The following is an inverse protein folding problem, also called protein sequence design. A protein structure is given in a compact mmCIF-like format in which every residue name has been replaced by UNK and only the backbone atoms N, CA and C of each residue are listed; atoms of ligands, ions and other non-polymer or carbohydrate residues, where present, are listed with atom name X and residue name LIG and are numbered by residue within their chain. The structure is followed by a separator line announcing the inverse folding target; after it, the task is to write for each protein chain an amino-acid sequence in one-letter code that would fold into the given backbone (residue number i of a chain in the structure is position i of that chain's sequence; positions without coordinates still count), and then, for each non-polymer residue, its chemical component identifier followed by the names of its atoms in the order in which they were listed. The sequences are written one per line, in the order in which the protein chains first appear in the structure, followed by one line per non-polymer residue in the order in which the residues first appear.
data_IF_441139877813
#
_entry.id   IF_441139877813
#
_cell.length_a   1.000
_cell.length_b   1.000
_cell.length_c   1.000
_cell.angle_alpha   90.00
_cell.angle_beta   90.00
_cell.angle_gamma   90.00
#
_symmetry.space_group_name_H-M   'P 1'
#
loop_
_entity.id
_entity.type
_entity.pdbx_description
1 polymer ?
#
# COMPACT_ATOMS: atom_id res chain seq x y z
N UNK A 1 -43.12 35.96 -10.73
CA UNK A 1 -43.21 34.84 -10.64
C UNK A 1 -42.29 34.29 -12.11
N UNK A 2 -41.97 33.61 -12.34
CA UNK A 2 -41.82 32.20 -11.81
C UNK A 2 -40.51 31.70 -10.79
N UNK A 3 -40.69 31.85 -9.49
CA UNK A 3 -39.46 31.26 -8.26
C UNK A 3 -40.06 29.37 -8.38
N UNK A 4 -39.54 29.08 -9.72
CA UNK A 4 -40.51 27.31 -9.30
C UNK A 4 -39.61 25.94 -9.65
N UNK A 5 -38.12 26.42 -10.32
CA UNK A 5 -37.32 25.46 -10.36
C UNK A 5 -36.19 25.34 -9.18
N UNK A 6 -36.21 26.28 -8.27
CA UNK A 6 -35.14 25.91 -7.46
C UNK A 6 -35.79 24.86 -6.19
N UNK A 7 -37.53 24.79 -5.87
CA UNK A 7 -37.60 24.15 -4.71
C UNK A 7 -38.15 22.10 -5.17
N UNK A 8 -36.98 21.97 -6.23
CA UNK A 8 -37.02 20.48 -6.50
C UNK A 8 -36.02 19.78 -5.99
N UNK A 9 -36.55 19.03 -5.15
CA UNK A 9 -34.75 18.97 -3.90
C UNK A 9 -34.44 17.77 -5.26
N UNK A 10 -32.97 17.49 -5.12
CA UNK A 10 -32.34 17.19 -6.20
C UNK A 10 -32.20 15.33 -5.92
N UNK A 11 -33.02 14.75 -4.18
CA UNK A 11 -32.60 13.77 -4.19
C UNK A 11 -33.80 12.71 -4.47
N UNK A 12 -35.41 13.87 -4.83
CA UNK A 12 -36.34 12.93 -5.77
C UNK A 12 -36.16 12.29 -6.92
N UNK A 13 -35.32 12.91 -7.84
CA UNK A 13 -34.94 12.01 -9.09
C UNK A 13 -34.32 10.75 -8.83
N UNK A 14 -33.35 10.64 -7.77
CA UNK A 14 -33.11 9.64 -7.21
C UNK A 14 -33.69 8.57 -6.65
N UNK A 15 -35.14 9.19 -5.80
CA UNK A 15 -35.36 7.84 -5.26
C UNK A 15 -36.05 7.36 -5.96
N UNK A 16 -36.50 7.73 -7.32
CA UNK A 16 -37.17 7.81 -8.50
C UNK A 16 -36.37 6.86 -9.36
N UNK A 17 -34.87 6.15 -9.28
CA UNK A 17 -34.40 5.47 -9.85
C UNK A 17 -34.42 4.26 -9.42
N UNK A 18 -35.00 2.64 -9.82
CA UNK A 18 -34.94 1.80 -9.84
C UNK A 18 -33.76 1.08 -9.21
N UNK A 19 -33.35 0.32 -8.88
CA UNK A 19 -32.24 -0.47 -8.10
C UNK A 19 -31.34 -1.05 -9.42
N UNK A 20 -29.91 -0.47 -9.68
CA UNK A 20 -29.95 -0.78 -11.26
C UNK A 20 -29.27 -2.16 -11.23
N UNK A 21 -30.40 -3.03 -11.89
CA UNK A 21 -30.88 -4.51 -12.33
C UNK A 21 -30.05 -5.24 -11.47
N UNK A 22 -30.33 -6.60 -11.32
CA UNK A 22 -29.94 -7.80 -10.00
C UNK A 22 -28.15 -7.13 -10.42
N UNK A 23 -27.59 -7.23 -9.34
CA UNK A 23 -26.42 -7.16 -8.77
C UNK A 23 -25.52 -8.30 -9.01
N UNK A 24 -26.45 -9.46 -9.60
CA UNK A 24 -25.80 -10.62 -10.06
C UNK A 24 -25.63 -10.45 -12.02
N UNK A 25 -24.27 -10.59 -12.31
CA UNK A 25 -23.96 -11.24 -13.59
C UNK A 25 -24.84 -12.42 -13.91
N UNK A 26 -25.26 -12.45 -14.96
CA UNK A 26 -26.47 -13.58 -15.10
C UNK A 26 -25.18 -14.70 -15.62
N UNK A 27 -24.91 -15.68 -15.20
CA UNK A 27 -23.89 -17.03 -15.33
C UNK A 27 -22.73 -17.44 -14.82
N UNK A 28 -22.75 -16.94 -13.51
CA UNK A 28 -22.06 -17.14 -12.35
C UNK A 28 -22.31 -17.78 -11.10
N UNK A 29 -22.07 -18.94 -10.71
CA UNK A 29 -22.81 -19.63 -9.97
C UNK A 29 -21.72 -19.31 -8.32
N UNK A 30 -22.46 -18.17 -7.61
CA UNK A 30 -21.61 -18.25 -6.56
C UNK A 30 -20.38 -17.55 -6.59
N UNK A 31 -19.78 -16.87 -7.31
CA UNK A 31 -18.24 -16.39 -7.31
C UNK A 31 -17.96 -14.96 -6.40
N UNK A 32 -16.40 -14.89 -5.70
CA UNK A 32 -16.31 -13.54 -5.23
C UNK A 32 -16.53 -12.38 -5.77
N UNK A 33 -16.30 -11.35 -5.06
CA UNK A 33 -16.61 -10.34 -5.96
C UNK A 33 -15.44 -9.78 -6.47
N UNK A 34 -15.32 -9.97 -7.45
CA UNK A 34 -14.72 -9.19 -9.13
C UNK A 34 -14.44 -7.97 -8.52
N UNK A 35 -13.28 -7.96 -7.40
CA UNK A 35 -12.54 -6.60 -7.32
C UNK A 35 -12.69 -5.65 -8.51
N UNK A 36 -12.82 -4.06 -8.14
CA UNK A 36 -12.90 -3.51 -8.95
C UNK A 36 -11.88 -3.81 -10.09
N UNK A 37 -11.93 -3.50 -11.44
CA UNK A 37 -11.26 -3.92 -12.13
C UNK A 37 -9.75 -2.88 -12.89
N UNK A 38 -9.31 -2.50 -11.66
CA UNK A 38 -7.75 -2.31 -11.48
C UNK A 38 -7.13 -3.41 -11.86
N UNK A 39 -6.49 -3.34 -13.41
CA UNK A 39 -5.16 -4.04 -13.36
C UNK A 39 -4.25 -3.13 -12.43
N UNK A 40 -4.09 -3.27 -11.61
CA UNK A 40 -2.83 -2.76 -10.71
C UNK A 40 -1.89 -3.71 -10.28
N UNK A 41 -2.30 -5.46 -11.00
CA UNK A 41 -1.25 -6.75 -10.42
C UNK A 41 -0.53 -6.01 -11.30
N UNK A 42 0.06 -5.64 -12.67
CA UNK A 42 1.48 -5.71 -13.37
C UNK A 42 2.32 -4.61 -13.70
N UNK A 43 2.03 -3.86 -13.31
CA UNK A 43 3.55 -2.72 -12.26
C UNK A 43 3.25 -2.87 -10.91
N UNK A 44 2.56 -2.87 -10.38
CA UNK A 44 2.36 -2.26 -8.66
C UNK A 44 4.07 -2.74 -8.08
N UNK A 45 3.78 -4.27 -8.33
CA UNK A 45 4.71 -5.42 -8.13
C UNK A 45 6.14 -4.93 -8.09
N UNK A 46 6.50 -4.88 -9.63
CA UNK A 46 8.26 -4.16 -9.96
C UNK A 46 8.33 -2.59 -9.41
N UNK A 47 7.15 -1.92 -8.60
CA UNK A 47 7.59 -0.55 -8.70
C UNK A 47 7.34 -0.56 -6.67
N UNK A 48 6.80 -1.64 -6.28
CA UNK A 48 7.14 -2.28 -4.74
C UNK A 48 8.36 -2.94 -4.83
N UNK A 49 8.93 -3.43 -5.01
CA UNK A 49 10.31 -3.67 -5.42
C UNK A 49 11.63 -2.78 -5.28
N UNK A 50 11.29 -2.21 -6.32
CA UNK A 50 12.19 -0.72 -6.69
C UNK A 50 12.27 -0.03 -5.60
N UNK A 51 11.28 0.57 -4.50
CA UNK A 51 11.18 1.64 -3.86
C UNK A 51 11.80 0.68 -2.58
N UNK A 52 11.31 -0.82 -2.53
CA UNK A 52 11.96 -1.57 -1.47
C UNK A 52 13.62 -1.89 -1.24
N UNK A 53 14.06 -2.22 -2.79
CA UNK A 53 15.80 -2.00 -2.72
C UNK A 53 16.42 -0.73 -2.84
N UNK A 54 15.38 0.47 -3.03
CA UNK A 54 15.78 2.11 -2.76
C UNK A 54 16.07 2.51 -1.47
N UNK A 55 14.73 2.08 -0.90
CA UNK A 55 14.89 2.35 0.93
C UNK A 55 15.66 1.77 1.48
N UNK A 56 16.26 0.69 0.99
CA UNK A 56 17.24 -0.34 1.72
C UNK A 56 18.49 0.16 1.26
N UNK A 57 18.64 0.98 -0.06
CA UNK A 57 20.40 1.51 -0.14
C UNK A 57 20.21 2.84 0.64
N UNK A 58 18.91 3.28 0.59
CA UNK A 58 19.02 4.89 1.64
C UNK A 58 19.06 4.93 2.64
N UNK A 59 18.95 4.02 3.47
CA UNK A 59 18.90 3.53 4.65
C UNK A 59 20.20 3.05 5.09
N UNK A 60 21.13 2.13 4.35
CA UNK A 60 22.32 1.65 4.27
C UNK A 60 23.36 2.91 4.16
N UNK A 61 23.13 4.11 3.52
CA UNK A 61 23.96 5.21 2.99
C UNK A 61 23.92 5.99 4.56
N UNK A 62 22.69 6.16 4.72
CA UNK A 62 22.19 6.89 6.07
C UNK A 62 22.88 6.25 7.12
N UNK A 63 22.94 5.11 7.93
CA UNK A 63 23.72 4.15 8.64
C UNK A 63 24.95 4.33 8.58
N UNK A 64 25.79 3.86 7.47
CA UNK A 64 27.53 4.66 7.47
C UNK A 64 27.84 5.95 7.55
N UNK A 65 26.91 7.03 7.39
CA UNK A 65 26.82 8.39 8.13
C UNK A 65 26.72 8.48 9.28
N UNK A 66 26.03 7.92 10.24
CA UNK A 66 25.57 7.90 11.57
C UNK A 66 26.58 6.97 12.10
N UNK A 67 27.45 5.88 11.99
CA UNK A 67 28.28 5.35 12.46
C UNK A 67 29.77 6.22 12.02
N UNK A 68 29.98 6.53 11.35
CA UNK A 68 31.18 7.60 10.71
C UNK A 68 31.14 9.05 11.81
N UNK A 69 30.03 9.25 11.93
CA UNK A 69 29.66 10.37 12.78
C UNK A 69 29.77 10.02 14.28
N UNK A 70 29.34 9.19 14.82
CA UNK A 70 28.96 8.59 15.89
C UNK A 70 30.42 8.00 17.02
N UNK A 71 31.23 7.69 15.56
CA UNK A 71 32.65 7.24 15.89
C UNK A 71 33.57 8.63 16.40
N UNK A 72 33.02 9.38 15.35
CA UNK A 72 34.01 10.83 15.62
C UNK A 72 33.55 11.15 16.75
N UNK A 73 32.25 11.14 17.25
CA UNK A 73 31.95 11.79 18.87
C UNK A 73 32.02 10.67 19.73
N UNK A 74 32.12 9.87 19.73
CA UNK A 74 32.93 8.59 20.67
C UNK A 74 31.45 8.70 21.89
N UNK A 75 30.22 8.24 20.89
CA UNK A 75 28.70 8.25 21.44
C UNK A 75 28.17 6.98 21.11
N UNK A 76 29.14 5.87 21.90
CA UNK A 76 28.53 4.48 21.81
C UNK A 76 27.39 3.46 21.65
N UNK A 77 26.69 4.46 22.74
CA UNK A 77 25.50 4.03 23.32
C UNK A 77 24.34 4.89 21.79
N UNK A 78 24.78 5.95 21.23
CA UNK A 78 23.86 6.35 20.26
C UNK A 78 23.98 5.13 18.89
N UNK A 79 25.43 5.07 19.06
CA UNK A 79 25.58 4.20 17.87
C UNK A 79 24.81 3.04 17.51
N UNK A 80 25.20 1.99 19.29
CA UNK A 80 24.65 0.65 19.66
C UNK A 80 23.34 0.53 19.36
N UNK A 81 22.61 2.13 19.56
CA UNK A 81 21.07 1.85 19.62
C UNK A 81 20.09 1.69 17.81
N UNK A 82 21.07 3.32 17.21
CA UNK A 82 21.03 2.83 15.56
C UNK A 82 21.61 1.87 14.92
N UNK A 83 22.15 1.13 15.35
CA UNK A 83 22.55 -0.52 14.54
C UNK A 83 21.65 -1.30 15.44
N UNK A 84 21.03 -0.81 16.11
CA UNK A 84 19.97 -1.96 17.11
C UNK A 84 18.87 -1.90 16.43
N UNK A 85 18.04 -0.50 16.06
CA UNK A 85 17.03 0.15 14.99
C UNK A 85 17.32 -0.19 13.62
N UNK A 86 18.52 -0.26 12.60
CA UNK A 86 18.50 -1.11 11.54
C UNK A 86 18.63 -2.67 11.48
N UNK A 87 18.99 -3.32 12.67
CA UNK A 87 19.21 -4.88 12.50
C UNK A 87 17.45 -5.43 12.87
N UNK A 88 16.43 -4.21 13.36
CA UNK A 88 15.34 -4.82 13.58
C UNK A 88 14.73 -4.13 11.86
N UNK A 89 15.14 -3.04 11.51
CA UNK A 89 14.57 -2.40 10.24
C UNK A 89 15.01 -3.76 9.23
N UNK A 90 16.25 -4.11 8.80
CA UNK A 90 16.65 -5.19 8.01
C UNK A 90 15.97 -6.67 8.33
N UNK A 91 15.21 -6.81 9.09
CA UNK A 91 15.03 -8.29 9.95
C UNK A 91 13.22 -8.25 9.38
N UNK A 92 12.91 -7.11 9.46
CA UNK A 92 11.54 -6.42 9.38
C UNK A 92 11.14 -6.54 8.01
N UNK A 93 12.13 -6.21 6.72
CA UNK A 93 12.47 -5.73 5.58
C UNK A 93 12.95 -7.44 5.06
N UNK A 94 13.31 -8.48 5.57
CA UNK A 94 13.83 -9.61 5.29
C UNK A 94 12.62 -10.87 5.37
N UNK A 95 11.71 -10.37 6.39
CA UNK A 95 10.02 -11.17 6.61
C UNK A 95 9.34 -10.94 5.74
N UNK A 96 9.19 -9.46 5.11
CA UNK A 96 8.73 -8.95 4.25
C UNK A 96 8.75 -9.40 2.67
N UNK A 97 9.90 -10.06 2.49
CA UNK A 97 10.72 -10.26 0.84
C UNK A 97 10.01 -11.67 0.93
N UNK A 98 10.43 -12.47 2.14
CA UNK A 98 10.12 -13.77 2.31
C UNK A 98 8.12 -14.33 2.40
N UNK A 99 7.73 -13.15 3.01
CA UNK A 99 6.24 -13.34 2.72
C UNK A 99 5.71 -13.19 1.31
N UNK A 100 6.50 -12.25 0.88
CA UNK A 100 6.37 -11.97 -0.85
C UNK A 100 6.31 -13.23 -1.58
N UNK A 101 7.71 -13.38 -1.18
CA UNK A 101 7.87 -14.75 -2.31
C UNK A 101 7.32 -16.33 -1.46
N UNK A 102 6.23 -15.89 -0.82
CA UNK A 102 5.29 -17.63 0.02
C UNK A 102 4.28 -16.91 -0.67
N UNK A 103 4.07 -15.93 -1.20
CA UNK A 103 2.51 -16.06 -2.11
C UNK A 103 3.14 -16.22 -3.48
N UNK A 104 3.63 -16.07 -3.91
CA UNK A 104 4.39 -16.59 -5.28
C UNK A 104 4.32 -18.19 -5.45
N UNK A 105 4.09 -19.16 -4.59
CA UNK A 105 4.55 -20.46 -4.46
C UNK A 105 3.29 -21.03 -4.22
N UNK A 106 1.90 -20.33 -4.06
CA UNK A 106 0.37 -20.63 -3.81
C UNK A 106 -0.22 -20.73 -5.13
N UNK A 107 0.37 -19.96 -6.14
CA UNK A 107 -0.56 -19.87 -7.12
C UNK A 107 -0.12 -20.69 -8.31
#
# INVERSE_FOLDING_TARGET
MTDQDQDRDPWEEFDRLKPAGPDRVEGYPGGEPMGFGFRTGVRSARVAFGFAVYTLALGTVLVLLGVAFFISESQWLMLGLMVLIEAVFVFAFSRLVQQARNRRSAL
#
